data_IF_952719334463
#
_entry.id   IF_952719334463
#
_cell.length_a   1.000
_cell.length_b   1.000
_cell.length_c   1.000
_cell.angle_alpha   90.00
_cell.angle_beta   90.00
_cell.angle_gamma   90.00
#
_symmetry.space_group_name_H-M   'P 1'
#
loop_
_entity.id
_entity.type
_entity.pdbx_description
1 polymer ?
#
# COMPACT_ATOMS: atom_id res chain seq x y z
N UNK A 1 21.43 25.08 12.65
CA UNK A 1 21.09 23.70 11.66
C UNK A 1 21.74 23.70 10.61
N UNK A 2 22.17 22.38 10.21
CA UNK A 2 23.19 22.08 8.85
C UNK A 2 21.47 22.21 7.97
N UNK A 3 22.01 22.75 6.51
CA UNK A 3 20.68 22.89 5.53
C UNK A 3 21.01 22.10 4.73
N UNK A 4 20.01 21.13 4.82
CA UNK A 4 19.39 19.85 4.04
C UNK A 4 20.25 20.07 2.75
N UNK A 5 20.93 19.40 1.55
CA UNK A 5 21.02 19.67 -0.08
C UNK A 5 20.07 18.95 -0.41
N UNK A 6 19.37 19.03 -2.04
CA UNK A 6 18.39 18.06 -2.45
C UNK A 6 18.96 16.98 -2.79
N UNK A 7 20.61 16.05 -2.34
CA UNK A 7 20.79 14.61 -2.16
C UNK A 7 21.04 14.25 -0.86
N UNK A 8 21.17 15.14 -0.44
CA UNK A 8 21.40 14.52 1.80
C UNK A 8 20.27 13.60 1.57
N UNK A 9 20.81 12.43 2.06
CA UNK A 9 20.01 11.07 2.70
C UNK A 9 19.84 11.38 4.33
N UNK A 10 18.85 11.54 4.70
CA UNK A 10 18.94 11.45 6.66
C UNK A 10 19.51 10.10 6.56
N UNK A 11 20.04 9.81 7.69
CA UNK A 11 20.52 8.79 8.50
C UNK A 11 20.69 8.54 9.91
N UNK A 12 19.80 7.47 10.17
CA UNK A 12 19.51 7.65 11.76
C UNK A 12 20.16 6.05 12.37
N UNK A 13 20.89 6.53 13.54
CA UNK A 13 21.40 5.84 14.20
C UNK A 13 20.05 4.44 14.96
N UNK A 14 20.43 3.55 15.34
CA UNK A 14 19.58 2.80 16.42
C UNK A 14 19.95 3.87 17.84
N UNK A 15 18.19 3.68 18.43
CA UNK A 15 18.14 4.63 19.66
C UNK A 15 17.63 3.93 20.46
N UNK A 16 17.35 4.09 21.62
CA UNK A 16 16.21 3.44 22.80
C UNK A 16 15.49 4.27 22.46
N UNK A 17 15.42 5.96 22.09
CA UNK A 17 14.25 6.45 21.90
C UNK A 17 14.14 7.23 20.24
N UNK A 18 12.66 7.00 20.15
CA UNK A 18 12.14 7.16 18.51
C UNK A 18 12.72 8.19 18.11
N UNK A 19 12.87 8.13 16.83
CA UNK A 19 12.97 9.68 16.09
C UNK A 19 11.48 10.04 16.06
N UNK A 20 11.06 11.39 16.19
CA UNK A 20 9.75 11.84 16.55
C UNK A 20 10.24 13.15 14.88
N UNK A 21 8.71 12.75 14.42
CA UNK A 21 8.08 13.51 13.23
C UNK A 21 6.92 14.58 14.06
N UNK A 22 7.40 15.58 13.54
CA UNK A 22 6.66 16.71 14.27
C UNK A 22 5.08 16.67 13.63
N UNK A 23 4.32 16.28 14.66
CA UNK A 23 3.03 16.17 14.24
C UNK A 23 2.21 17.79 14.44
N UNK A 24 2.68 18.67 15.44
CA UNK A 24 2.23 19.52 15.74
C UNK A 24 1.19 20.22 15.15
N UNK A 25 1.98 20.62 13.95
CA UNK A 25 1.26 21.51 13.16
C UNK A 25 -0.21 20.91 12.46
N UNK A 26 -0.75 18.95 12.70
CA UNK A 26 -1.49 18.29 12.53
C UNK A 26 -2.19 17.89 11.04
N UNK A 27 -3.36 17.59 10.86
CA UNK A 27 -3.94 17.30 9.76
C UNK A 27 -4.66 19.03 8.93
N UNK A 28 -4.15 19.31 7.75
CA UNK A 28 -4.84 20.54 7.42
C UNK A 28 -6.39 19.95 6.79
N UNK A 29 -7.66 20.42 7.27
CA UNK A 29 -9.11 20.42 6.97
C UNK A 29 -8.89 20.97 5.30
N UNK A 30 -8.30 21.18 4.39
CA UNK A 30 -8.20 22.20 3.58
C UNK A 30 -8.27 20.85 2.39
N UNK A 31 -8.88 20.53 1.28
CA UNK A 31 -9.33 19.38 0.79
C UNK A 31 -8.47 20.04 -0.72
N UNK A 32 -7.44 21.39 -0.76
CA UNK A 32 -7.03 21.79 -1.65
C UNK A 32 -5.22 21.56 -1.59
N UNK A 33 -4.86 20.62 -0.45
CA UNK A 33 -3.04 20.69 -0.31
C UNK A 33 -2.84 19.45 0.12
N UNK A 34 -2.03 18.93 -0.35
CA UNK A 34 -1.34 17.80 0.01
C UNK A 34 -0.66 18.08 0.84
N UNK A 35 -0.66 17.57 2.40
CA UNK A 35 -0.09 17.94 3.38
C UNK A 35 1.08 16.88 3.62
N UNK A 36 2.11 17.31 4.39
CA UNK A 36 3.64 16.61 5.01
C UNK A 36 4.10 16.64 6.10
N UNK A 37 4.30 16.14 7.05
CA UNK A 37 4.52 16.27 8.30
C UNK A 37 6.38 16.41 8.42
N UNK A 38 6.60 15.63 7.61
CA UNK A 38 8.02 15.65 7.02
C UNK A 38 8.33 15.65 5.28
N UNK A 39 9.23 16.62 4.96
CA UNK A 39 9.52 16.43 3.43
C UNK A 39 11.38 16.38 3.18
N UNK A 40 11.26 15.38 3.54
CA UNK A 40 12.52 14.74 2.86
C UNK A 40 12.86 14.66 1.45
N UNK A 41 14.28 15.75 1.00
CA UNK A 41 14.60 16.16 -0.38
C UNK A 41 14.90 13.99 -0.98
N UNK A 42 16.04 13.10 -0.42
CA UNK A 42 16.59 12.35 -1.18
C UNK A 42 16.13 10.77 -0.57
N UNK A 43 16.39 11.22 0.88
CA UNK A 43 15.82 9.87 1.30
C UNK A 43 15.86 9.81 3.19
N UNK A 44 15.79 8.80 3.49
CA UNK A 44 16.03 8.15 5.05
C UNK A 44 16.31 6.86 5.16
N UNK A 45 17.57 6.43 5.79
CA UNK A 45 18.08 5.42 6.11
C UNK A 45 18.46 5.37 7.54
N UNK A 46 17.61 3.89 8.41
CA UNK A 46 17.85 3.76 9.17
C UNK A 46 19.15 2.76 8.97
N UNK A 47 20.49 3.08 10.18
CA UNK A 47 21.81 1.75 10.08
C UNK A 47 21.44 0.57 10.92
N UNK A 48 19.82 0.20 11.25
CA UNK A 48 18.90 -1.15 11.70
C UNK A 48 17.36 -0.81 11.49
N UNK A 49 17.09 -2.11 12.14
CA UNK A 49 15.25 -2.06 12.72
C UNK A 49 15.31 -1.22 13.50
N UNK A 50 16.20 -0.86 14.84
CA UNK A 50 16.16 -0.47 15.75
C UNK A 50 15.84 1.34 15.48
N UNK A 51 16.51 1.71 14.56
CA UNK A 51 15.89 3.03 14.16
C UNK A 51 14.57 2.98 13.94
N UNK A 52 14.18 3.76 15.07
CA UNK A 52 12.24 3.69 14.61
C UNK A 52 12.26 5.26 14.63
N UNK A 53 11.28 5.14 13.24
CA UNK A 53 10.74 6.66 13.45
C UNK A 53 8.92 6.02 13.55
N UNK A 54 8.73 7.23 13.98
CA UNK A 54 7.36 7.68 14.73
C UNK A 54 6.78 8.79 14.63
N UNK A 55 5.42 9.30 14.63
CA UNK A 55 4.97 10.63 14.96
C UNK A 55 5.13 11.38 16.04
N UNK A 56 4.85 12.86 16.62
CA UNK A 56 5.18 13.23 17.93
C UNK A 56 3.76 12.75 18.35
N UNK A 57 3.72 13.22 20.21
CA UNK A 57 2.35 13.28 20.41
C UNK A 57 1.77 14.52 19.65
N UNK A 58 1.08 14.46 18.96
CA UNK A 58 0.09 15.37 18.20
C UNK A 58 -0.70 16.26 19.53
N UNK A 59 -1.09 17.65 19.69
CA UNK A 59 -2.10 18.10 20.29
C UNK A 59 -3.57 18.38 19.40
N UNK A 60 -3.56 17.16 18.05
CA UNK A 60 -4.72 17.95 17.10
C UNK A 60 -5.93 16.90 17.90
N UNK A 61 -6.65 17.98 18.29
CA UNK A 61 -8.09 17.31 18.04
C UNK A 61 -8.78 17.15 17.20
N UNK A 62 -9.24 16.18 17.32
CA UNK A 62 -10.31 15.30 16.54
C UNK A 62 -11.14 16.61 15.53
N UNK A 63 -10.87 16.74 14.20
CA UNK A 63 -11.18 17.61 13.10
C UNK A 63 -12.31 16.70 12.42
N UNK A 64 -13.29 17.11 11.46
CA UNK A 64 -14.03 16.29 10.87
C UNK A 64 -13.39 16.08 9.05
N UNK A 65 -12.37 15.15 8.97
CA UNK A 65 -11.82 15.07 7.32
C UNK A 65 -12.88 15.02 6.72
N UNK A 66 -12.56 15.59 5.41
CA UNK A 66 -13.51 14.83 4.43
C UNK A 66 -12.77 13.73 3.15
N UNK A 67 -13.47 13.42 2.63
CA UNK A 67 -13.13 12.31 1.40
C UNK A 67 -12.27 12.32 1.09
N UNK A 68 -11.60 13.43 0.59
CA UNK A 68 -10.10 14.09 -0.57
C UNK A 68 -9.01 14.22 0.48
N UNK A 69 -9.30 14.32 2.05
CA UNK A 69 -8.51 15.13 3.15
C UNK A 69 -7.39 13.63 3.23
N UNK A 70 -7.94 12.45 3.84
CA UNK A 70 -7.39 11.22 4.46
C UNK A 70 -5.89 10.93 3.42
N UNK A 71 -6.30 10.92 2.35
CA UNK A 71 -5.83 10.45 0.87
C UNK A 71 -4.92 12.05 0.51
N UNK A 72 -4.74 13.01 1.29
CA UNK A 72 -3.50 13.67 1.03
C UNK A 72 -2.92 14.15 2.17
N UNK A 73 -2.63 13.48 3.40
CA UNK A 73 -1.71 13.62 4.36
C UNK A 73 -0.64 12.55 4.86
N UNK A 74 0.14 12.71 4.99
CA UNK A 74 1.73 12.13 4.43
C UNK A 74 2.92 11.91 6.02
N UNK A 75 2.69 11.08 6.49
CA UNK A 75 4.01 11.14 7.61
C UNK A 75 5.37 12.31 6.61
N UNK A 76 5.80 11.20 5.97
CA UNK A 76 6.91 11.26 4.95
C UNK A 76 6.50 11.77 3.67
N UNK A 77 6.96 12.88 3.22
CA UNK A 77 7.18 12.96 1.84
C UNK A 77 8.50 13.06 1.17
N UNK A 78 8.47 12.46 -0.06
CA UNK A 78 9.98 12.56 -0.46
C UNK A 78 9.44 12.91 -2.36
N UNK A 79 10.34 14.07 -2.50
CA UNK A 79 10.07 14.56 -4.25
C UNK A 79 10.79 14.27 -4.90
N UNK A 80 12.49 13.41 -4.53
CA UNK A 80 13.20 13.87 -5.69
C UNK A 80 12.89 12.51 -6.34
N UNK A 81 13.53 12.40 -7.61
CA UNK A 81 13.66 11.14 -8.46
C UNK A 81 15.01 10.87 -7.46
N UNK A 82 14.76 9.23 -7.49
CA UNK A 82 15.72 8.28 -7.19
C UNK A 82 15.46 8.47 -5.44
N UNK A 83 14.22 8.81 -5.27
CA UNK A 83 14.12 8.83 -3.71
C UNK A 83 14.88 7.36 -2.79
N UNK A 84 15.24 7.38 -1.97
CA UNK A 84 15.37 5.89 -1.11
C UNK A 84 14.63 6.03 0.01
N UNK A 85 14.28 5.11 0.63
CA UNK A 85 13.50 4.79 2.12
C UNK A 85 13.95 3.29 2.86
N UNK A 86 14.78 3.15 3.61
CA UNK A 86 15.28 1.92 3.94
C UNK A 86 15.66 1.67 5.12
N UNK A 87 15.76 0.18 6.19
CA UNK A 87 16.58 -0.36 7.07
C UNK A 87 16.12 0.14 8.59
N UNK A 88 14.87 0.70 8.61
CA UNK A 88 14.55 1.58 9.62
C UNK A 88 12.90 0.39 10.28
N UNK A 89 12.34 0.76 11.35
CA UNK A 89 11.18 0.59 11.18
C UNK A 89 10.41 1.88 12.04
N UNK A 90 8.97 1.96 11.33
CA UNK A 90 7.90 2.76 11.16
C UNK A 90 6.31 2.76 12.41
N UNK A 91 6.50 3.36 13.09
CA UNK A 91 4.87 3.35 13.70
C UNK A 91 4.25 4.74 13.77
N UNK A 92 2.99 4.29 13.74
CA UNK A 92 2.18 5.71 13.73
C UNK A 92 0.83 5.76 15.45
N UNK A 93 0.08 6.46 14.87
CA UNK A 93 -0.45 7.22 16.26
C UNK A 93 -1.95 7.27 15.78
N UNK A 94 -2.38 7.20 16.51
CA UNK A 94 -4.18 7.69 16.79
C UNK A 94 -3.99 8.71 16.78
N UNK A 95 -4.81 9.63 15.81
CA UNK A 95 -5.03 11.28 15.75
C UNK A 95 -6.46 11.67 15.99
N UNK A 96 -7.26 10.96 16.29
CA UNK A 96 -8.87 10.85 16.52
C UNK A 96 -9.66 10.54 15.49
N UNK A 97 -9.09 9.66 14.67
CA UNK A 97 -9.66 9.20 13.37
C UNK A 97 -9.20 9.76 12.38
N UNK A 98 -8.17 10.64 12.21
CA UNK A 98 -7.53 11.08 11.09
C UNK A 98 -7.23 9.66 10.16
N UNK A 99 -7.32 9.80 8.61
CA UNK A 99 -6.50 9.03 8.17
C UNK A 99 -4.74 9.57 7.56
N UNK A 100 -3.82 8.91 7.20
CA UNK A 100 -2.69 9.71 6.53
C UNK A 100 -2.04 8.24 6.31
N UNK A 101 -1.13 8.84 5.49
CA UNK A 101 -0.22 7.72 4.73
C UNK A 101 1.05 7.54 5.68
N UNK A 102 1.82 6.44 6.21
CA UNK A 102 3.24 6.52 6.45
C UNK A 102 3.92 7.64 5.65
N UNK A 103 4.16 6.63 4.75
CA UNK A 103 5.15 7.02 3.17
C UNK A 103 4.74 7.70 1.95
N UNK A 104 5.16 8.86 1.40
CA UNK A 104 4.73 9.17 0.10
C UNK A 104 6.39 9.36 -0.74
N UNK A 105 6.02 8.56 -2.26
CA UNK A 105 7.24 9.12 -3.07
C UNK A 105 6.48 9.58 -4.44
N UNK A 106 6.92 10.79 -4.70
CA UNK A 106 6.40 11.45 -5.93
C UNK A 106 7.55 11.29 -6.92
N UNK A 107 7.46 10.79 -8.37
CA UNK A 107 8.61 11.17 -9.09
C UNK A 107 9.00 9.83 -9.75
N UNK A 108 9.99 9.82 -10.38
CA UNK A 108 10.71 8.30 -10.98
C UNK A 108 12.08 7.79 -9.94
N UNK A 109 11.85 6.28 -10.27
CA UNK A 109 13.20 5.45 -9.74
C UNK A 109 13.04 5.33 -7.79
N UNK A 110 12.24 5.42 -7.45
CA UNK A 110 12.35 5.56 -5.85
C UNK A 110 12.04 3.87 -5.44
N UNK A 111 12.49 3.77 -3.98
CA UNK A 111 12.61 2.46 -3.39
C UNK A 111 12.59 2.80 -2.20
N UNK A 112 11.83 1.27 -1.57
CA UNK A 112 11.29 1.03 -0.13
C UNK A 112 12.03 0.22 0.41
N UNK A 113 12.93 0.20 1.11
CA UNK A 113 13.42 -1.50 1.31
C UNK A 113 13.77 -1.90 2.57
N UNK A 114 13.87 -3.37 3.36
CA UNK A 114 14.16 -3.18 4.62
C UNK A 114 13.31 -2.25 5.64
N UNK A 115 11.77 -2.03 5.50
CA UNK A 115 11.40 -1.41 6.27
C UNK A 115 10.40 -2.02 7.09
N UNK A 116 9.93 -1.89 8.63
CA UNK A 116 9.02 -2.55 9.22
C UNK A 116 8.33 -1.56 9.37
N UNK A 117 6.89 -1.58 8.82
CA UNK A 117 5.72 -0.72 8.95
C UNK A 117 4.84 -1.61 10.14
N UNK A 118 4.55 -1.03 11.71
CA UNK A 118 4.02 -1.42 12.55
C UNK A 118 2.52 -0.27 12.35
N UNK A 119 1.32 -0.23 12.06
CA UNK A 119 0.39 0.80 12.47
C UNK A 119 0.69 2.06 11.62
N UNK A 120 1.53 2.29 11.11
CA UNK A 120 2.21 3.16 10.58
C UNK A 120 1.29 4.62 9.73
N UNK A 121 0.18 3.37 9.31
CA UNK A 121 -1.08 4.27 8.30
C UNK A 121 -2.02 3.80 8.90
N UNK A 122 -3.11 4.83 8.50
CA UNK A 122 -4.73 5.00 9.21
C UNK A 122 -5.33 5.65 8.08
N UNK A 123 -6.68 4.80 7.37
CA UNK A 123 -7.34 5.23 7.11
C UNK A 123 -8.41 6.05 7.31
N UNK A 124 -9.36 6.86 6.56
CA UNK A 124 -10.54 7.40 7.16
C UNK A 124 -11.52 6.83 7.05
N UNK A 125 -11.90 6.17 7.89
CA UNK A 125 -12.98 5.30 8.58
C UNK A 125 -14.32 5.57 8.19
N UNK A 126 -14.61 6.79 8.43
CA UNK A 126 -16.08 7.54 8.62
C UNK A 126 -16.55 7.78 6.81
N UNK A 127 -15.63 7.92 6.17
CA UNK A 127 -16.68 7.82 4.91
C UNK A 127 -15.53 6.92 3.69
N UNK A 128 -16.00 5.50 3.32
CA UNK A 128 -15.43 4.49 2.40
C UNK A 128 -14.94 5.38 0.89
N UNK A 129 -14.06 4.74 0.36
CA UNK A 129 -13.08 4.34 0.62
C UNK A 129 -12.35 4.63 1.54
N UNK A 130 -11.89 5.55 2.02
CA UNK A 130 -11.05 5.89 2.79
C UNK A 130 -9.48 5.84 3.13
N UNK A 131 -8.77 4.87 1.76
CA UNK A 131 -7.53 4.29 2.11
C UNK A 131 -6.90 5.27 1.98
N UNK A 132 -5.68 5.27 2.86
CA UNK A 132 -4.19 5.67 3.38
C UNK A 132 -3.24 4.34 3.24
N UNK A 133 -2.28 4.44 2.80
CA UNK A 133 -0.80 3.50 2.53
C UNK A 133 0.16 3.42 3.25
N UNK A 134 0.38 2.98 3.68
CA UNK A 134 2.19 2.54 4.45
C UNK A 134 3.09 3.08 3.34
N UNK A 135 3.40 2.30 2.34
CA UNK A 135 3.93 2.61 1.08
C UNK A 135 2.65 3.23 -0.09
N UNK A 136 3.52 4.40 -0.67
CA UNK A 136 2.66 5.52 -1.31
C UNK A 136 3.66 5.68 -2.96
N UNK A 137 3.05 5.07 -3.86
CA UNK A 137 3.80 5.77 -5.35
C UNK A 137 2.82 7.06 -5.73
N UNK A 138 3.38 8.14 -6.47
CA UNK A 138 2.37 9.23 -6.42
C UNK A 138 2.81 9.32 -7.83
N UNK A 139 2.32 9.40 -9.17
CA UNK A 139 2.82 9.92 -10.37
C UNK A 139 4.22 9.97 -10.70
N UNK A 140 4.43 8.86 -11.82
CA UNK A 140 5.83 8.68 -12.67
C UNK A 140 6.23 7.33 -12.79
N UNK A 141 7.41 6.70 -12.42
CA UNK A 141 7.83 5.09 -13.39
C UNK A 141 8.84 4.55 -11.95
N UNK A 142 9.28 3.49 -12.63
CA UNK A 142 10.20 2.58 -11.92
C UNK A 142 10.36 2.73 -10.57
N UNK A 143 9.27 2.72 -9.61
CA UNK A 143 9.07 2.34 -8.20
C UNK A 143 9.53 1.08 -7.65
N UNK A 144 9.67 0.45 -6.86
CA UNK A 144 10.46 -0.88 -5.99
C UNK A 144 10.34 -0.53 -4.61
N UNK A 145 9.77 -1.74 -3.96
CA UNK A 145 9.58 -2.18 -2.76
C UNK A 145 10.52 -3.50 -2.65
N UNK A 146 11.20 -4.06 -1.44
CA UNK A 146 11.98 -5.02 -1.39
C UNK A 146 11.90 -5.56 0.22
N UNK A 147 12.02 -6.22 1.08
CA UNK A 147 12.10 -6.91 2.02
C UNK A 147 11.44 -6.00 2.99
N UNK A 148 9.84 -5.40 2.77
CA UNK A 148 9.24 -4.90 3.66
C UNK A 148 8.60 -5.74 4.41
N UNK A 149 7.95 -5.35 5.65
CA UNK A 149 6.65 -5.76 6.21
C UNK A 149 6.01 -5.06 6.61
N UNK A 150 4.80 -4.61 6.56
CA UNK A 150 3.64 -3.73 6.20
C UNK A 150 2.87 -4.81 7.98
N UNK A 151 2.80 -4.51 8.89
CA UNK A 151 1.64 -5.15 10.28
C UNK A 151 0.59 -3.79 10.21
N UNK A 152 -0.65 -3.79 9.92
CA UNK A 152 -1.28 -2.87 9.91
C UNK A 152 -2.34 -2.94 11.28
N UNK A 153 -1.28 -3.73 12.47
CA UNK A 153 -1.89 -3.85 13.58
C UNK A 153 -1.39 -2.26 14.26
N UNK A 154 -1.96 -1.71 14.88
CA UNK A 154 -1.22 -1.06 16.10
C UNK A 154 -0.09 -1.74 17.53
N UNK A 155 0.57 -1.19 18.84
CA UNK A 155 1.40 -1.22 19.44
C UNK A 155 0.41 -1.51 20.40
N UNK A 156 -1.28 -1.84 20.55
CA UNK A 156 -2.02 -2.44 21.29
C UNK A 156 -2.24 -4.03 20.69
N UNK A 157 -2.06 -4.16 19.45
CA UNK A 157 -2.34 -5.52 18.19
C UNK A 157 -3.52 -5.15 17.55
N UNK A 158 -4.19 -4.15 17.73
CA UNK A 158 -5.38 -3.85 17.04
C UNK A 158 -4.88 -3.58 15.66
N UNK A 159 -5.75 -3.92 14.47
CA UNK A 159 -5.59 -3.50 13.16
C UNK A 159 -6.30 -1.88 12.76
N UNK A 160 -5.18 -1.17 12.04
CA UNK A 160 -5.58 0.30 11.88
C UNK A 160 -5.15 0.52 10.66
N UNK A 161 -4.54 -0.57 9.86
CA UNK A 161 -3.69 0.02 8.77
C UNK A 161 -4.77 0.02 8.21
N UNK A 162 -5.14 0.65 6.71
CA UNK A 162 -5.91 0.40 5.25
C UNK A 162 -5.43 -0.25 4.59
N UNK A 163 -5.37 -0.09 3.22
CA UNK A 163 -4.59 -0.48 2.01
C UNK A 163 -2.54 -0.12 2.43
N UNK A 164 -2.24 -1.17 2.29
CA UNK A 164 -0.75 -1.52 2.57
C UNK A 164 0.16 -0.74 1.88
N UNK A 165 -0.43 -0.69 0.52
CA UNK A 165 0.65 -0.26 -0.58
C UNK A 165 -0.47 0.33 -1.57
N UNK A 166 0.01 1.82 -1.83
CA UNK A 166 -0.93 2.25 -3.11
C UNK A 166 0.22 2.91 -4.05
N UNK A 167 -0.44 2.38 -5.13
CA UNK A 167 -0.17 2.92 -6.28
C UNK A 167 -0.35 3.98 -7.15
N UNK A 168 -0.61 5.23 -7.39
CA UNK A 168 -0.93 5.86 -8.05
C UNK A 168 -0.74 6.66 -9.01
N UNK A 169 -1.28 6.66 -10.05
CA UNK A 169 -0.54 7.05 -11.72
C UNK A 169 0.91 6.67 -11.70
N UNK A 170 1.43 5.55 -12.20
CA UNK A 170 2.75 4.96 -12.45
C UNK A 170 2.57 4.24 -13.32
N UNK A 171 3.97 3.92 -13.65
CA UNK A 171 4.26 2.49 -14.72
C UNK A 171 5.98 2.14 -14.27
N UNK A 172 5.46 0.84 -14.35
CA UNK A 172 7.40 -0.11 -14.43
C UNK A 172 7.01 -0.37 -12.64
N UNK A 173 6.03 -0.71 -11.72
CA UNK A 173 6.54 -0.84 -10.58
C UNK A 173 6.67 -2.50 -10.05
N UNK A 174 7.87 -2.54 -9.64
CA UNK A 174 8.18 -4.08 -8.45
C UNK A 174 8.03 -3.83 -7.16
N UNK A 175 7.54 -4.86 -7.16
CA UNK A 175 7.53 -5.48 -5.56
C UNK A 175 8.00 -6.59 -5.40
N UNK A 176 9.29 -6.95 -4.55
CA UNK A 176 9.84 -8.28 -4.02
C UNK A 176 9.83 -8.80 -2.18
N UNK A 177 9.17 -9.58 -2.00
CA UNK A 177 9.43 -10.05 -0.89
C UNK A 177 8.82 -9.16 0.37
N UNK A 178 7.50 -8.77 -0.23
CA UNK A 178 6.50 -8.10 0.97
C UNK A 178 5.73 -8.88 1.84
N UNK A 179 5.60 -8.53 2.78
CA UNK A 179 4.67 -9.11 3.76
C UNK A 179 4.07 -8.08 4.53
N UNK A 180 2.70 -8.41 3.88
CA UNK A 180 1.19 -7.32 4.30
C UNK A 180 0.35 -8.13 4.97
N UNK A 181 0.21 -7.70 6.43
CA UNK A 181 -0.97 -8.41 6.96
C UNK A 181 -1.46 -7.42 8.17
N UNK A 182 -3.07 -8.28 8.38
CA UNK A 182 -4.08 -7.42 9.58
C UNK A 182 -4.61 -6.38 9.14
N UNK A 183 -4.36 -6.31 7.54
CA UNK A 183 -5.25 -4.77 7.43
C UNK A 183 -6.54 -4.70 7.62
N UNK A 184 -7.13 -3.59 8.00
CA UNK A 184 -8.52 -3.56 8.86
C UNK A 184 -9.44 -3.51 7.76
N UNK A 185 -9.03 -2.54 6.44
CA UNK A 185 -10.25 -2.09 5.49
C UNK A 185 -9.43 -1.96 4.44
N UNK A 186 -9.34 -2.19 2.89
CA UNK A 186 -8.01 -2.07 1.56
C UNK A 186 -7.72 -3.09 1.39
N UNK A 187 -6.59 -2.76 0.80
CA UNK A 187 -5.92 -3.77 -0.77
C UNK A 187 -4.59 -3.19 -1.07
N UNK A 188 -3.03 -3.87 -1.27
CA UNK A 188 -2.85 -3.59 -2.10
C UNK A 188 -3.50 -2.97 -3.53
N UNK A 189 -3.01 -1.50 -3.63
CA UNK A 189 -3.97 -1.31 -5.02
C UNK A 189 -2.80 -0.81 -5.77
N UNK A 190 -3.04 -1.27 -7.25
CA UNK A 190 -2.69 -0.13 -8.51
C UNK A 190 -3.36 0.35 -9.06
N UNK A 191 -3.84 1.92 -8.61
CA UNK A 191 -4.60 2.48 -9.50
C UNK A 191 -4.01 3.55 -10.76
N UNK A 192 -4.44 3.35 -11.71
CA UNK A 192 -3.94 3.90 -13.14
C UNK A 192 -2.63 3.71 -13.41
N UNK A 193 -2.34 2.14 -13.66
CA UNK A 193 -0.50 1.42 -13.61
C UNK A 193 -0.57 0.84 -14.66
N UNK A 194 0.21 1.17 -15.28
CA UNK A 194 0.85 0.54 -16.75
C UNK A 194 1.18 -0.78 -16.62
N UNK A 195 2.42 -1.33 -15.71
CA UNK A 195 3.65 -2.56 -15.95
C UNK A 195 3.51 -2.54 -14.38
N UNK A 196 3.59 -3.98 -13.88
CA UNK A 196 3.96 -3.80 -12.44
C UNK A 196 4.39 -5.22 -12.54
N UNK A 197 5.20 -5.55 -11.69
CA UNK A 197 5.64 -7.35 -11.27
C UNK A 197 6.10 -7.32 -9.64
N UNK A 198 5.23 -8.21 -9.07
CA UNK A 198 5.18 -8.60 -7.61
C UNK A 198 5.56 -9.78 -7.63
N UNK A 199 6.75 -10.11 -6.85
CA UNK A 199 7.32 -11.68 -6.78
C UNK A 199 7.23 -11.55 -4.95
N UNK A 200 7.19 -13.08 -4.79
CA UNK A 200 6.34 -12.83 -3.38
C UNK A 200 5.83 -11.80 -2.45
N UNK A 201 5.34 -11.70 -3.02
CA UNK A 201 4.40 -10.94 -1.98
C UNK A 201 3.38 -11.00 -1.67
N UNK A 202 3.20 -10.93 -0.20
CA UNK A 202 2.75 -11.71 0.65
C UNK A 202 1.38 -11.39 1.33
N UNK A 203 -0.33 -11.39 1.14
CA UNK A 203 -1.29 -10.17 1.95
C UNK A 203 -1.84 -11.58 2.63
N UNK A 204 -1.81 -11.32 3.67
CA UNK A 204 -2.46 -12.36 4.90
C UNK A 204 -3.17 -11.24 6.12
N UNK A 205 -4.11 -11.98 6.64
CA UNK A 205 -4.82 -11.70 7.80
C UNK A 205 -5.46 -10.32 7.27
N UNK A 206 -6.64 -10.08 6.35
CA UNK A 206 -7.35 -9.27 6.42
C UNK A 206 -8.59 -9.25 6.74
N UNK A 207 -8.67 -8.52 7.89
CA UNK A 207 -9.83 -7.85 8.74
C UNK A 207 -10.52 -6.94 8.01
N UNK A 208 -11.72 -7.33 7.89
CA UNK A 208 -12.45 -6.79 6.88
C UNK A 208 -13.90 -5.44 7.65
N UNK A 209 -14.01 -4.61 7.54
CA UNK A 209 -14.76 -3.57 7.90
C UNK A 209 -16.21 -3.21 6.87
N UNK A 210 -16.01 -3.27 5.65
CA UNK A 210 -17.02 -3.17 4.51
C UNK A 210 -16.65 -4.44 3.53
N UNK A 211 -17.92 -4.46 2.67
CA UNK A 211 -18.06 -5.71 1.54
C UNK A 211 -16.62 -5.65 0.75
N UNK A 212 -16.13 -4.91 0.34
CA UNK A 212 -14.92 -4.95 -0.74
C UNK A 212 -13.14 -4.78 -0.46
N UNK A 213 -12.75 -5.85 -0.18
CA UNK A 213 -11.16 -5.75 -0.47
C UNK A 213 -10.63 -6.94 -0.67
N UNK A 214 -10.59 -7.31 -1.96
CA UNK A 214 -9.83 -8.28 -2.43
C UNK A 214 -8.72 -8.68 -2.05
N UNK A 215 -7.53 -9.78 -2.42
CA UNK A 215 -6.28 -9.48 -2.01
C UNK A 215 -5.55 -8.30 -2.98
N UNK A 216 -5.94 -8.26 -3.82
CA UNK A 216 -5.48 -6.99 -4.49
C UNK A 216 -6.27 -6.56 -5.59
N UNK A 217 -6.05 -5.26 -5.86
CA UNK A 217 -6.84 -4.38 -6.57
C UNK A 217 -5.94 -3.36 -7.83
N UNK A 218 -6.50 -4.02 -8.64
CA UNK A 218 -6.08 -2.48 -10.09
C UNK A 218 -6.84 -2.56 -10.75
N UNK A 219 -6.52 -0.98 -10.56
CA UNK A 219 -8.16 -0.20 -11.27
C UNK A 219 -7.32 0.89 -11.88
N UNK A 220 -8.17 0.98 -13.10
CA UNK A 220 -7.82 1.89 -14.48
C UNK A 220 -6.16 1.68 -15.12
N UNK A 221 -6.15 0.20 -14.97
CA UNK A 221 -4.58 0.50 -15.32
C UNK A 221 -4.56 -0.47 -16.17
N UNK A 222 -3.43 0.00 -17.04
CA UNK A 222 -3.31 -1.09 -18.73
C UNK A 222 -1.87 -1.78 -18.27
N UNK A 223 -1.51 -2.55 -19.77
CA UNK A 223 -0.24 -2.96 -19.70
C UNK A 223 0.44 -4.54 -18.94
N UNK A 224 1.34 -4.85 -18.54
CA UNK A 224 1.32 -6.02 -17.98
C UNK A 224 1.84 -6.57 -16.65
N UNK A 225 1.00 -7.27 -15.83
CA UNK A 225 0.51 -7.11 -14.46
C UNK A 225 1.28 -8.57 -14.06
N UNK A 226 2.30 -8.71 -13.56
CA UNK A 226 2.96 -10.16 -12.68
C UNK A 226 2.95 -10.42 -11.68
N UNK A 227 2.33 -11.64 -11.24
CA UNK A 227 2.27 -11.81 -9.56
C UNK A 227 2.99 -13.19 -9.44
N UNK A 228 4.28 -13.63 -9.46
CA UNK A 228 4.98 -14.48 -9.19
C UNK A 228 5.34 -15.02 -7.91
N UNK A 229 4.86 -15.85 -7.46
CA UNK A 229 5.27 -17.01 -6.05
C UNK A 229 4.65 -16.10 -4.67
N UNK A 230 3.50 -15.50 -5.58
CA UNK A 230 2.44 -14.34 -4.41
C UNK A 230 1.47 -15.22 -3.59
N UNK A 231 1.07 -14.80 -2.37
CA UNK A 231 -0.05 -15.19 -1.26
C UNK A 231 -0.52 -14.58 -1.21
N UNK A 232 -2.00 -15.08 -1.46
CA UNK A 232 -2.96 -14.03 -0.86
C UNK A 232 -4.31 -14.99 -0.23
N UNK A 233 -3.73 -14.87 1.25
CA UNK A 233 -4.94 -15.26 2.22
C UNK A 233 -5.79 -14.19 2.76
N UNK A 234 -7.17 -14.30 2.22
CA UNK A 234 -7.91 -12.96 2.53
C UNK A 234 -8.74 -13.41 3.81
N UNK A 235 -8.87 -14.49 3.97
CA UNK A 235 -9.72 -15.07 5.83
C UNK A 235 -11.36 -14.84 4.84
N UNK A 236 -11.55 -15.53 4.34
CA UNK A 236 -13.07 -15.51 4.01
C UNK A 236 -14.03 -15.68 4.64
N UNK A 237 -14.95 -14.35 5.42
CA UNK A 237 -15.22 -14.51 6.87
C UNK A 237 -16.50 -13.76 6.26
N UNK A 238 -17.50 -12.79 7.50
CA UNK A 238 -18.31 -12.13 7.41
C UNK A 238 -18.28 -10.64 6.61
N UNK A 239 -17.18 -10.85 6.63
CA UNK A 239 -17.21 -9.06 5.70
C UNK A 239 -15.84 -9.41 4.72
N UNK A 240 -14.90 -10.44 4.12
CA UNK A 240 -14.58 -10.66 3.22
C UNK A 240 -14.98 -11.80 2.23
N UNK A 241 -15.61 -11.51 1.53
CA UNK A 241 -15.84 -12.91 0.51
C UNK A 241 -15.76 -13.15 -0.58
N UNK A 242 -15.14 -12.11 -1.13
CA UNK A 242 -15.21 -11.70 -2.83
C UNK A 242 -14.14 -12.50 -3.27
N UNK A 243 -13.38 -11.55 -3.85
CA UNK A 243 -11.93 -12.27 -4.45
C UNK A 243 -10.35 -12.40 -4.26
N UNK A 244 -10.01 -12.99 -4.94
CA UNK A 244 -8.47 -12.59 -5.00
C UNK A 244 -7.41 -11.54 -5.73
N UNK A 245 -8.24 -11.38 -6.36
CA UNK A 245 -7.61 -10.00 -7.36
C UNK A 245 -8.99 -9.06 -7.63
N UNK A 246 -9.23 -7.90 -7.77
CA UNK A 246 -10.29 -7.34 -8.75
C UNK A 246 -9.44 -6.72 -9.84
N UNK A 247 -9.96 -6.59 -10.96
CA UNK A 247 -9.89 -5.27 -12.20
C UNK A 247 -10.96 -4.55 -12.35
N UNK A 248 -10.63 -3.11 -12.62
CA UNK A 248 -11.83 -2.96 -12.89
C UNK A 248 -11.57 -1.42 -13.19
N UNK A 249 -12.96 -0.41 -13.12
CA UNK A 249 -13.22 1.06 -13.43
C UNK A 249 -12.56 1.58 -15.00
N UNK A 250 -12.49 1.32 -15.83
CA UNK A 250 -12.03 1.94 -17.04
C UNK A 250 -11.80 1.38 -18.21
N UNK A 251 -11.70 1.32 -19.32
CA UNK A 251 -11.52 -0.07 -20.48
C UNK A 251 -10.28 0.21 -20.47
N UNK A 252 -9.19 -0.64 -20.60
CA UNK A 252 -7.97 -0.58 -20.93
C UNK A 252 -7.21 -2.00 -20.79
N UNK A 253 -5.98 -2.74 -22.12
CA UNK A 253 -5.72 -3.97 -22.24
C UNK A 253 -5.03 -3.96 -20.79
N UNK A 254 -5.42 -5.04 -20.50
CA UNK A 254 -4.64 -5.60 -18.77
C UNK A 254 -4.17 -7.39 -19.64
N UNK A 255 -3.00 -7.53 -19.65
CA UNK A 255 -2.48 -9.18 -19.00
C UNK A 255 -2.14 -9.25 -17.90
N UNK A 256 -2.72 -10.94 -17.24
CA UNK A 256 -2.40 -11.42 -16.13
C UNK A 256 -1.78 -12.18 -16.10
N UNK A 257 -0.19 -12.20 -15.50
CA UNK A 257 0.58 -13.91 -15.76
C UNK A 257 0.62 -13.91 -14.23
N UNK A 258 -0.02 -15.12 -14.13
CA UNK A 258 -0.11 -15.32 -12.30
C UNK A 258 0.90 -16.79 -12.06
N UNK A 259 1.99 -17.01 -11.54
CA UNK A 259 2.64 -17.75 -11.35
C UNK A 259 3.07 -18.25 -10.16
N UNK A 260 2.11 -19.86 -9.69
CA UNK A 260 2.54 -20.53 -8.22
C UNK A 260 2.06 -19.74 -7.46
N UNK A 261 0.74 -19.13 -7.29
CA UNK A 261 -0.34 -18.43 -6.20
C UNK A 261 -0.71 -19.28 -5.23
N UNK A 262 -0.42 -18.76 -4.17
CA UNK A 262 -1.02 -19.71 -2.80
C UNK A 262 -2.47 -18.81 -2.29
N UNK A 263 -3.35 -19.55 -2.01
CA UNK A 263 -4.53 -18.40 -1.91
C UNK A 263 -5.38 -19.91 -1.08
N UNK A 264 -6.31 -18.97 -0.46
CA UNK A 264 -7.09 -19.40 0.49
C UNK A 264 -8.18 -19.90 0.09
N UNK A 265 -8.91 -21.29 0.76
CA UNK A 265 -10.61 -21.47 -0.20
C UNK A 265 -11.61 -20.53 -0.07
N UNK A 266 -11.61 -19.89 -1.29
CA UNK A 266 -13.06 -18.93 -1.49
C UNK A 266 -14.31 -19.33 -1.41
N UNK A 267 -15.05 -18.51 -2.35
CA UNK A 267 -16.07 -19.07 -2.89
C UNK A 267 -16.45 -19.64 -3.53
N UNK A 268 -14.94 -19.90 -4.05
CA UNK A 268 -14.96 -20.91 -5.31
C UNK A 268 -13.24 -21.55 -5.32
N UNK A 269 -13.73 -23.05 -3.62
CA UNK A 269 -12.69 -23.31 -3.43
C UNK A 269 -12.31 -24.57 -4.70
N UNK A 270 -10.54 -23.79 -4.39
CA UNK A 270 -9.90 -24.48 -5.45
C UNK A 270 -9.97 -23.72 -6.83
N UNK A 271 -10.06 -22.65 -7.03
CA UNK A 271 -10.18 -21.71 -8.10
C UNK A 271 -9.74 -20.24 -7.69
N UNK A 272 -8.68 -19.50 -8.47
CA UNK A 272 -8.56 -18.35 -8.35
C UNK A 272 -9.48 -17.23 -8.43
N UNK A 273 -9.83 -16.53 -7.97
CA UNK A 273 -11.05 -15.74 -7.78
C UNK A 273 -10.87 -13.99 -8.62
N UNK A 274 -11.27 -14.00 -9.44
CA UNK A 274 -10.91 -12.48 -10.22
C UNK A 274 -12.51 -12.07 -10.48
N UNK A 275 -12.75 -10.75 -10.01
CA UNK A 275 -13.68 -9.94 -10.40
C UNK A 275 -12.78 -9.06 -11.58
N UNK A 276 -14.32 -8.56 -11.80
CA UNK A 276 -14.33 -8.09 -13.53
C UNK A 276 -15.17 -7.03 -13.08
N UNK A 277 -15.45 -5.26 -13.43
CA UNK A 277 -16.58 -4.59 -13.36
C UNK A 277 -17.68 -4.74 -14.64
N UNK A 278 -18.43 -4.80 -14.02
CA UNK A 278 -19.73 -4.27 -15.43
C UNK A 278 -19.72 -2.98 -15.87
N UNK A 279 -20.06 -3.13 -17.21
CA UNK A 279 -20.39 -1.61 -17.58
C UNK A 279 -19.49 -0.90 -17.83
N UNK A 280 -18.00 -1.40 -17.87
CA UNK A 280 -16.94 -0.79 -18.60
C UNK A 280 -15.88 -1.99 -18.76
N UNK A 281 -16.02 -2.91 -19.63
CA UNK A 281 -15.20 -4.14 -19.09
C UNK A 281 -13.59 -3.23 -19.41
N UNK A 282 -13.01 -3.68 -18.40
CA UNK A 282 -11.28 -3.43 -18.63
C UNK A 282 -11.04 -4.63 -19.47
N UNK A 283 -11.03 -4.32 -21.02
CA UNK A 283 -10.38 -5.69 -21.73
C UNK A 283 -9.29 -6.21 -20.78
N UNK A 284 -9.77 -6.99 -20.24
CA UNK A 284 -8.70 -7.84 -19.99
C UNK A 284 -7.92 -8.94 -20.57
N UNK A 285 -7.28 -8.48 -21.97
CA UNK A 285 -6.97 -8.99 -22.98
C UNK A 285 -6.78 -10.97 -23.06
N UNK A 286 -5.95 -10.84 -21.81
CA UNK A 286 -5.47 -12.41 -21.30
C UNK A 286 -5.02 -12.56 -19.87
N UNK A 287 -5.64 -13.75 -19.48
CA UNK A 287 -5.10 -14.39 -18.41
C UNK A 287 -4.37 -15.53 -18.05
N UNK A 288 -3.39 -15.95 -17.77
CA UNK A 288 -2.49 -16.85 -17.83
C UNK A 288 -2.29 -17.39 -16.41
N UNK A 289 -2.94 -17.99 -15.26
CA UNK A 289 -2.55 -18.27 -14.21
C UNK A 289 -1.94 -20.09 -14.25
N UNK A 290 -0.87 -20.15 -13.63
CA UNK A 290 0.01 -21.35 -13.69
C UNK A 290 0.58 -21.61 -12.43
N UNK A 291 0.53 -23.26 -12.32
CA UNK A 291 1.16 -23.87 -10.93
C UNK A 291 2.76 -23.65 -11.29
N UNK A 292 3.40 -23.79 -9.86
CA UNK A 292 4.66 -24.08 -10.01
C UNK A 292 5.08 -24.78 -11.45
N UNK A 293 4.63 -25.87 -11.24
CA UNK A 293 5.30 -27.10 -12.71
C UNK A 293 4.50 -26.67 -14.16
N UNK A 294 4.09 -25.20 -13.91
CA UNK A 294 4.11 -24.63 -15.45
C UNK A 294 2.17 -25.20 -15.81
N UNK A 295 2.06 -26.54 -15.31
CA UNK A 295 0.50 -26.46 -15.81
C UNK A 295 -0.71 -25.45 -15.18
N UNK A 296 -1.82 -25.44 -16.18
CA UNK A 296 -2.54 -24.70 -15.74
C UNK A 296 -3.19 -24.46 -14.46
N UNK A 297 -3.77 -23.28 -13.87
CA UNK A 297 -3.95 -23.25 -12.40
C UNK A 297 -5.44 -22.87 -12.41
N UNK A 298 -6.79 -23.46 -11.81
CA UNK A 298 -7.88 -23.39 -12.40
C UNK A 298 -8.40 -22.16 -11.83
N UNK A 299 -9.22 -21.30 -12.35
CA UNK A 299 -9.64 -20.06 -12.19
C UNK A 299 -11.15 -19.49 -12.48
N UNK A 300 -11.84 -18.78 -11.60
CA UNK A 300 -12.88 -18.01 -11.96
C UNK A 300 -13.02 -16.72 -12.57
N UNK A 301 -13.79 -16.24 -13.17
CA UNK A 301 -13.55 -14.82 -13.58
C UNK A 301 -15.33 -14.35 -13.21
N UNK A 302 -15.24 -13.23 -12.81
CA UNK A 302 -17.10 -12.39 -12.29
C UNK A 302 -17.02 -12.05 -13.15
N UNK A 303 -18.03 -11.33 -13.63
CA UNK A 303 -18.27 -10.05 -13.68
C UNK A 303 -19.42 -9.91 -12.93
N UNK A 304 -20.12 -8.67 -12.11
CA UNK A 304 -21.34 -8.50 -10.99
C UNK A 304 -21.87 -7.86 -12.79
#
# INVERSE_FOLDING_TARGET
>A
MATLRPNDVLVLPEDEQPYEVDSSRGFQMTSRNFHSMAYLQRGLVGLGPGAVVQPSASAFGRGRQTYTQGMQEKMIECRAASAYLGNFTMYGRDFGGVGYNATRMTGTGATWERIYFRGAHRGWLAVPPGEAGAITGYKGSGMRVYNCEIDCRDQSGLSVGTSPMMWNAQSDVQVADAYCHHTYVGMPTFWKVNDAIATNLIHTNVAQGAPYSPGVNVEQSSGHFQFNDCTFIIDYGTHNRRFHLQAGKQPSSIRFDIRNPTIDAGPWPGDFSIQTSPGSPQLVSDIHITRANGSAYPFRVAGL
#
